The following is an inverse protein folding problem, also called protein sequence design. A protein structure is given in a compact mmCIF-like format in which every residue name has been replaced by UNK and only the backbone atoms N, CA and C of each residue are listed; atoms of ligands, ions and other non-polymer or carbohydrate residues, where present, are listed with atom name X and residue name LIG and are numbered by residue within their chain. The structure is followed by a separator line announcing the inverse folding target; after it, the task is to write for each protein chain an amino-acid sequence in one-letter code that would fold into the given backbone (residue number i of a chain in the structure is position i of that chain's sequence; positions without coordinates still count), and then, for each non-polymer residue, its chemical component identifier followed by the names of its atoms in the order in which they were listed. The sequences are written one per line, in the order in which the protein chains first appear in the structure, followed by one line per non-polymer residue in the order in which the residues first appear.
data_IF_742626780945
#
_entry.id   IF_742626780945
#
_cell.length_a   1.000
_cell.length_b   1.000
_cell.length_c   1.000
_cell.angle_alpha   90.00
_cell.angle_beta   90.00
_cell.angle_gamma   90.00
#
_symmetry.space_group_name_H-M   'P 1'
#
loop_
_entity.id
_entity.type
_entity.pdbx_description
1 polymer ?
#
# COMPACT_ATOMS: atom_id res chain seq x y z
N UNK A 1 8.92 15.71 4.79
CA UNK A 1 10.64 15.54 5.18
C UNK A 1 10.66 16.07 4.47
N UNK A 2 12.29 17.02 4.81
CA UNK A 2 13.03 18.29 4.05
C UNK A 2 14.21 17.52 3.47
N UNK A 3 14.34 18.36 2.41
CA UNK A 3 15.91 18.28 1.71
C UNK A 3 17.00 17.70 2.44
N UNK A 4 16.92 18.60 3.33
CA UNK A 4 18.01 19.03 4.06
C UNK A 4 18.40 17.87 5.14
N UNK A 5 16.96 16.83 5.82
CA UNK A 5 17.24 15.90 6.64
C UNK A 5 17.54 14.90 5.61
N UNK A 6 17.51 14.28 4.59
CA UNK A 6 17.76 13.39 3.75
C UNK A 6 19.31 13.51 3.75
N UNK A 7 19.80 14.78 3.53
CA UNK A 7 21.25 15.16 3.17
C UNK A 7 22.22 14.61 4.53
N UNK A 8 21.53 15.14 6.11
CA UNK A 8 22.02 14.81 6.94
C UNK A 8 22.08 13.16 7.50
N UNK A 9 21.12 12.51 6.73
CA UNK A 9 21.13 10.99 7.36
C UNK A 9 22.26 10.45 6.06
N UNK A 10 22.25 11.12 5.01
CA UNK A 10 23.70 10.52 4.34
C UNK A 10 24.60 10.68 4.41
N UNK A 11 25.04 11.87 5.43
CA UNK A 11 26.40 12.54 5.84
C UNK A 11 26.40 11.61 7.19
N UNK A 12 25.61 11.07 7.80
CA UNK A 12 25.26 10.40 9.26
C UNK A 12 25.55 8.93 8.76
N UNK A 13 25.41 8.14 7.97
CA UNK A 13 24.65 6.98 7.67
C UNK A 13 24.08 6.63 8.01
N UNK A 14 22.93 7.24 8.92
CA UNK A 14 22.17 6.91 9.77
C UNK A 14 20.85 7.61 9.70
N UNK A 15 19.51 7.05 10.07
CA UNK A 15 18.58 7.36 9.52
C UNK A 15 17.39 7.43 10.89
N UNK A 16 16.63 8.53 11.24
CA UNK A 16 15.75 8.36 12.67
C UNK A 16 14.84 7.65 12.61
N UNK A 17 14.26 6.84 13.42
CA UNK A 17 13.05 5.98 13.52
C UNK A 17 11.94 6.21 12.85
N UNK A 18 11.70 7.49 13.34
CA UNK A 18 10.09 7.88 12.71
C UNK A 18 10.42 8.79 11.55
N UNK A 19 11.29 9.15 10.72
CA UNK A 19 11.76 9.05 9.39
C UNK A 19 11.73 7.31 8.74
N UNK A 20 11.98 6.17 9.28
CA UNK A 20 12.18 5.25 8.61
C UNK A 20 10.58 4.95 8.58
N UNK A 21 10.07 4.94 9.87
CA UNK A 21 8.59 4.50 9.45
C UNK A 21 7.73 5.06 8.49
N UNK A 22 8.11 6.58 8.42
CA UNK A 22 6.70 7.23 7.40
C UNK A 22 7.65 7.07 6.22
N UNK A 23 8.81 6.31 5.74
CA UNK A 23 9.23 6.12 4.31
C UNK A 23 8.88 4.60 4.47
N UNK A 24 8.82 3.68 5.05
CA UNK A 24 7.97 2.44 4.60
C UNK A 24 6.80 2.86 4.61
N UNK A 25 5.93 3.58 5.10
CA UNK A 25 4.59 3.47 5.12
C UNK A 25 4.07 4.56 3.61
N UNK A 26 5.32 5.36 3.29
CA UNK A 26 4.62 5.95 2.07
C UNK A 26 5.37 5.37 0.93
N UNK A 27 6.56 4.14 1.06
CA UNK A 27 6.59 3.12 -0.07
C UNK A 27 5.76 2.09 -0.54
N UNK A 28 4.94 1.61 0.44
CA UNK A 28 4.49 0.37 0.93
C UNK A 28 5.45 -0.99 1.09
N UNK A 29 6.46 -0.48 1.76
CA UNK A 29 7.63 -1.85 2.14
C UNK A 29 8.15 -2.06 3.59
N UNK A 30 8.48 -3.09 3.87
CA UNK A 30 8.52 -3.00 5.41
C UNK A 30 9.76 -2.16 5.91
N UNK A 31 9.78 -2.12 7.25
CA UNK A 31 10.92 -0.83 8.29
C UNK A 31 12.17 -1.68 7.91
N UNK A 32 12.29 -2.96 8.08
CA UNK A 32 13.50 -4.07 8.23
C UNK A 32 13.97 -3.63 6.34
N UNK A 33 13.55 -3.70 5.79
CA UNK A 33 13.75 -3.38 4.07
C UNK A 33 14.18 -1.88 4.15
N UNK A 34 13.99 -0.85 4.95
CA UNK A 34 14.52 0.86 4.90
C UNK A 34 15.59 1.03 6.02
N UNK A 35 15.87 0.03 6.77
CA UNK A 35 17.11 -0.30 7.73
C UNK A 35 18.12 -1.15 7.20
N UNK A 36 18.00 -1.36 5.89
CA UNK A 36 19.37 -2.44 5.02
C UNK A 36 19.05 -3.88 5.45
N UNK A 37 17.85 -4.25 6.72
CA UNK A 37 18.13 -5.53 7.02
C UNK A 37 17.78 -6.82 5.84
N UNK A 38 18.36 -7.93 5.86
CA UNK A 38 18.11 -8.89 4.42
C UNK A 38 16.75 -9.64 4.81
N UNK A 39 15.37 -8.98 4.29
CA UNK A 39 14.35 -9.62 3.75
C UNK A 39 13.91 -10.08 2.88
N UNK A 40 13.24 -11.45 2.97
CA UNK A 40 12.72 -11.88 1.70
C UNK A 40 11.44 -11.35 1.28
N UNK A 41 11.69 -11.91 0.23
CA UNK A 41 9.90 -11.66 -0.80
C UNK A 41 8.97 -11.22 0.42
N UNK A 42 8.68 -12.24 1.25
CA UNK A 42 7.33 -12.46 2.48
C UNK A 42 7.55 -11.95 3.46
N UNK A 43 8.57 -11.08 3.55
CA UNK A 43 8.73 -10.29 4.71
C UNK A 43 8.04 -8.99 4.66
N UNK A 44 7.00 -8.13 5.74
CA UNK A 44 6.44 -7.04 5.49
C UNK A 44 4.94 -7.53 5.23
N UNK A 45 4.65 -8.23 4.68
CA UNK A 45 3.34 -8.58 4.33
C UNK A 45 2.06 -9.10 5.20
N UNK A 46 1.23 -8.63 6.01
CA UNK A 46 0.19 -8.94 6.17
C UNK A 46 -0.31 -10.78 6.00
N UNK A 47 -0.86 -11.25 7.23
CA UNK A 47 -1.03 -12.77 6.84
C UNK A 47 -2.28 -12.89 5.38
N UNK A 48 -3.35 -12.07 5.33
CA UNK A 48 -4.05 -11.67 4.20
C UNK A 48 -3.34 -11.40 2.80
N UNK A 49 -2.57 -10.52 2.89
CA UNK A 49 -1.34 -10.22 1.81
C UNK A 49 -0.91 -11.38 1.30
N UNK A 50 -0.34 -12.01 2.21
CA UNK A 50 0.25 -13.33 2.00
C UNK A 50 -0.51 -14.36 1.13
N UNK A 51 -1.51 -14.68 1.68
CA UNK A 51 -2.65 -15.51 1.31
C UNK A 51 -3.15 -14.89 -0.30
N UNK A 52 -3.20 -13.38 -0.22
CA UNK A 52 -3.94 -12.77 -1.59
C UNK A 52 -2.72 -13.57 -2.65
N UNK A 53 -1.42 -13.12 -2.84
CA UNK A 53 0.15 -13.37 -3.30
C UNK A 53 0.15 -14.65 -3.82
N UNK A 54 -0.30 -15.90 -2.77
CA UNK A 54 -0.10 -17.44 -2.78
C UNK A 54 -0.91 -17.55 -3.89
N UNK A 55 -2.44 -16.98 -3.60
CA UNK A 55 -3.15 -18.08 -4.57
C UNK A 55 -3.18 -16.68 -5.97
N UNK A 56 -3.10 -15.78 -6.10
CA UNK A 56 -2.46 -15.07 -7.25
C UNK A 56 -1.24 -15.57 -8.07
N UNK A 57 -0.46 -16.30 -7.56
CA UNK A 57 0.85 -17.24 -8.09
C UNK A 57 0.23 -18.36 -8.29
N UNK A 58 -0.56 -19.03 -8.25
CA UNK A 58 -1.19 -20.23 -8.50
C UNK A 58 -1.80 -19.91 -9.74
N UNK A 59 -1.92 -19.25 -10.25
CA UNK A 59 -3.09 -18.84 -11.38
C UNK A 59 -2.55 -19.14 -12.54
N UNK A 60 -2.71 -20.01 -13.70
CA UNK A 60 -1.81 -20.80 -14.45
C UNK A 60 -0.92 -20.20 -15.61
N UNK A 61 -1.37 -18.33 -15.74
CA UNK A 61 -0.82 -18.01 -16.44
C UNK A 61 -1.10 -16.11 -16.07
N UNK A 62 -0.21 -15.40 -17.20
CA UNK A 62 -0.54 -13.72 -17.09
C UNK A 62 -1.94 -13.50 -17.36
N UNK A 63 -2.65 -14.01 -18.35
CA UNK A 63 -3.98 -13.35 -18.41
C UNK A 63 -4.83 -13.55 -16.95
N UNK A 64 -4.44 -14.87 -16.50
CA UNK A 64 -5.58 -14.98 -15.42
C UNK A 64 -5.69 -13.74 -14.36
N UNK A 65 -4.18 -14.17 -13.99
CA UNK A 65 -3.74 -13.24 -13.36
C UNK A 65 -4.22 -11.23 -13.29
N UNK A 66 -4.23 -10.76 -14.72
CA UNK A 66 -4.52 -9.93 -15.23
C UNK A 66 -6.19 -9.35 -15.09
N UNK A 67 -6.59 -10.94 -15.28
CA UNK A 67 -8.14 -10.86 -14.77
C UNK A 67 -8.60 -10.97 -13.52
N UNK A 68 -7.85 -11.25 -12.33
CA UNK A 68 -7.86 -11.05 -10.98
C UNK A 68 -7.46 -9.82 -10.86
N UNK A 69 -6.60 -9.20 -11.44
CA UNK A 69 -6.71 -7.89 -11.17
C UNK A 69 -7.42 -6.43 -11.48
N UNK A 70 -8.03 -6.98 -12.66
CA UNK A 70 -9.66 -6.29 -13.43
C UNK A 70 -10.44 -6.62 -12.29
N UNK A 71 -10.94 -7.58 -11.87
CA UNK A 71 -11.56 -7.96 -11.15
C UNK A 71 -11.96 -7.02 -9.21
N UNK A 72 -10.63 -6.91 -9.04
CA UNK A 72 -10.49 -6.25 -7.64
C UNK A 72 -10.38 -4.83 -8.10
N UNK A 73 -10.02 -4.24 -9.19
CA UNK A 73 -10.32 -2.70 -9.91
C UNK A 73 -11.44 -2.54 -9.91
N UNK A 74 -12.59 -3.36 -10.15
CA UNK A 74 -13.89 -3.18 -10.88
C UNK A 74 -14.99 -2.91 -9.16
N UNK A 75 -14.46 -4.02 -8.38
CA UNK A 75 -14.85 -3.93 -6.85
C UNK A 75 -14.58 -2.77 -6.55
N UNK A 76 -13.53 -1.91 -6.10
CA UNK A 76 -13.04 -0.80 -5.46
C UNK A 76 -13.86 0.69 -6.30
N UNK A 77 -14.04 0.25 -7.94
CA UNK A 77 -14.61 1.58 -8.69
C UNK A 77 -16.48 1.70 -7.76
N UNK A 78 -16.88 0.21 -8.32
CA UNK A 78 -18.51 0.10 -7.28
C UNK A 78 -18.29 0.74 -6.12
N UNK A 79 -17.35 0.34 -4.74
CA UNK A 79 -17.42 1.39 -3.82
C UNK A 79 -17.24 2.42 -3.80
N UNK A 80 -16.45 2.91 -4.87
CA UNK A 80 -16.12 4.26 -4.67
C UNK A 80 -17.74 5.18 -5.18
N UNK A 81 -17.95 4.66 -6.22
CA UNK A 81 -19.50 5.01 -6.80
C UNK A 81 -20.90 4.68 -5.60
N UNK A 82 -20.69 3.57 -4.63
CA UNK A 82 -21.36 3.60 -3.76
C UNK A 82 -21.70 4.71 -2.41
N UNK A 83 -20.18 4.91 -2.32
CA UNK A 83 -19.64 6.04 -0.97
C UNK A 83 -20.14 7.15 -1.67
N UNK A 84 -19.78 7.53 -3.13
CA UNK A 84 -19.87 8.84 -3.29
C UNK A 84 -21.44 9.03 -3.51
N UNK A 85 -22.55 8.12 -3.96
CA UNK A 85 -23.71 8.30 -3.69
C UNK A 85 -24.25 8.38 -1.77
N UNK A 86 -23.54 7.72 -1.23
CA UNK A 86 -24.11 7.95 -0.20
C UNK A 86 -23.61 9.18 0.48
N UNK A 87 -22.61 9.72 0.04
CA UNK A 87 -22.02 10.84 0.86
C UNK A 87 -22.77 12.24 0.12
N UNK A 88 -23.24 11.81 -1.04
CA UNK A 88 -24.29 12.83 -1.81
C UNK A 88 -25.54 13.08 -1.29
N UNK A 89 -25.61 12.07 -0.51
CA UNK A 89 -27.22 11.84 -0.09
C UNK A 89 -27.07 12.46 1.06
N UNK A 90 -26.14 12.16 2.16
CA UNK A 90 -25.89 13.04 3.45
C UNK A 90 -26.11 14.53 3.34
N UNK A 91 -25.09 15.04 2.60
CA UNK A 91 -25.58 16.43 2.02
C UNK A 91 -26.19 17.33 1.85
N UNK A 92 -27.06 16.31 0.89
CA UNK A 92 -28.40 17.17 0.60
C UNK A 92 -29.14 16.78 1.74
N UNK A 93 -29.12 16.11 2.32
CA UNK A 93 -30.32 15.57 3.35
C UNK A 93 -30.37 16.63 4.55
N UNK A 94 -28.68 17.52 4.79
CA UNK A 94 -28.42 18.79 5.75
C UNK A 94 -28.54 20.05 5.47
N UNK A 95 -28.91 19.69 4.05
CA UNK A 95 -29.42 20.90 3.22
C UNK A 95 -31.21 21.46 3.58
N UNK A 96 -31.79 20.79 3.95
CA UNK A 96 -33.39 21.01 3.69
C UNK A 96 -33.85 21.12 5.35
#
# INVERSE_FOLDING_TARGET
MSAQSVNNWFVRGAIGKSSAIKLADALGVSLEWVLGQDVGPKDGLRPDERRLLELYNQLPNEEEQQNMMRIVSLRLKELDQLYAKYMGRRIKGDAE
#
